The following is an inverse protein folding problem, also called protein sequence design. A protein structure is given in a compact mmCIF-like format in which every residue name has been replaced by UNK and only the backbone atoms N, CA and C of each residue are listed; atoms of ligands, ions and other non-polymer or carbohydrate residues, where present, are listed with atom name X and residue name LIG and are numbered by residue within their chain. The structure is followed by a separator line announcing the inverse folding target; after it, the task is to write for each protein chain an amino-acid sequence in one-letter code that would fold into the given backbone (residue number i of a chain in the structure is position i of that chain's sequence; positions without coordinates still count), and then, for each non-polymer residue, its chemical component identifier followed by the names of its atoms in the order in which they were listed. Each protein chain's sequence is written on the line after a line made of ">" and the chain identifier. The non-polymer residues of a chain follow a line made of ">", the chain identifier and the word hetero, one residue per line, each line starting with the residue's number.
data_IF_150750661292
#
_entry.id   IF_150750661292
#
_cell.length_a   1.000
_cell.length_b   1.000
_cell.length_c   1.000
_cell.angle_alpha   90.00
_cell.angle_beta   90.00
_cell.angle_gamma   90.00
#
_symmetry.space_group_name_H-M   'P 1'
#
loop_
_entity.id
_entity.type
_entity.pdbx_description
1 polymer ?
#
# COMPACT_ATOMS: atom_id res chain seq x y z
N UNK A 1 22.30 -33.68 -8.95
CA UNK A 1 21.75 -32.57 -8.51
C UNK A 1 21.61 -31.44 -9.67
N UNK A 2 20.72 -31.04 -9.92
CA UNK A 2 20.62 -30.02 -11.49
C UNK A 2 21.36 -28.34 -10.79
N UNK A 3 22.22 -27.91 -11.18
CA UNK A 3 22.96 -26.75 -11.17
C UNK A 3 21.45 -25.50 -11.11
N UNK A 4 22.00 -24.29 -10.18
CA UNK A 4 20.92 -23.22 -10.27
C UNK A 4 20.71 -22.31 -11.96
N UNK A 5 21.95 -22.83 -13.00
CA UNK A 5 22.64 -22.17 -13.86
C UNK A 5 21.47 -23.00 -15.16
N UNK A 6 22.00 -24.42 -14.75
CA UNK A 6 20.82 -25.34 -15.27
C UNK A 6 19.21 -25.42 -15.45
N UNK A 7 18.77 -25.29 -14.12
CA UNK A 7 17.96 -24.96 -13.94
C UNK A 7 16.67 -23.34 -14.32
N UNK A 8 17.98 -22.69 -14.70
CA UNK A 8 17.56 -21.32 -15.16
C UNK A 8 17.08 -21.46 -16.60
N UNK A 9 18.14 -22.29 -17.39
CA UNK A 9 18.03 -22.35 -19.09
C UNK A 9 16.87 -23.25 -19.17
N UNK A 10 16.80 -24.31 -18.24
CA UNK A 10 15.35 -24.64 -18.05
C UNK A 10 14.24 -24.15 -18.50
N UNK A 11 14.06 -23.36 -17.59
CA UNK A 11 12.75 -22.08 -17.12
C UNK A 11 12.64 -21.26 -18.65
N UNK A 12 14.09 -20.64 -18.93
CA UNK A 12 14.18 -20.05 -20.05
C UNK A 12 13.75 -20.67 -21.27
N UNK A 13 13.92 -21.57 -21.74
CA UNK A 13 13.84 -22.53 -22.79
C UNK A 13 11.73 -22.99 -22.64
N UNK A 14 11.50 -23.00 -21.50
CA UNK A 14 10.20 -23.42 -21.14
C UNK A 14 8.92 -22.19 -21.57
N UNK A 15 9.72 -20.94 -21.19
CA UNK A 15 9.18 -20.10 -21.27
C UNK A 15 8.77 -19.02 -22.20
N UNK A 16 9.87 -19.03 -23.06
CA UNK A 16 10.40 -18.46 -24.61
C UNK A 16 10.03 -19.39 -25.68
N UNK A 17 9.45 -20.99 -24.96
CA UNK A 17 9.02 -21.66 -26.46
C UNK A 17 7.65 -21.00 -27.26
N UNK A 18 7.85 -21.65 -28.52
CA UNK A 18 6.85 -21.18 -29.97
C UNK A 18 5.15 -21.39 -28.87
N UNK A 19 5.71 -22.61 -28.49
CA UNK A 19 4.41 -23.39 -28.19
C UNK A 19 4.85 -24.02 -26.19
N UNK A 20 4.47 -22.66 -25.96
CA UNK A 20 4.69 -22.88 -24.34
C UNK A 20 3.51 -23.98 -23.52
N UNK A 21 4.02 -25.11 -23.07
CA UNK A 21 3.52 -26.28 -22.36
C UNK A 21 3.48 -25.73 -20.81
N UNK A 22 2.22 -24.58 -20.21
CA UNK A 22 1.85 -24.48 -18.89
C UNK A 22 2.56 -25.42 -17.98
N UNK A 23 2.28 -26.38 -17.90
CA UNK A 23 2.19 -27.22 -16.99
C UNK A 23 4.10 -27.73 -17.24
N UNK A 24 4.49 -27.29 -18.49
CA UNK A 24 6.03 -27.78 -18.15
C UNK A 24 6.93 -25.99 -17.61
N UNK A 25 6.27 -25.02 -18.06
CA UNK A 25 6.29 -23.71 -17.58
C UNK A 25 6.82 -23.38 -16.28
N UNK A 26 5.14 -24.39 -15.67
CA UNK A 26 5.12 -24.36 -14.24
C UNK A 26 6.16 -24.90 -13.47
N UNK A 27 6.64 -26.53 -14.12
CA UNK A 27 7.39 -27.67 -13.23
C UNK A 27 8.51 -26.68 -13.19
N UNK A 28 9.08 -26.26 -14.61
CA UNK A 28 10.56 -25.36 -14.48
C UNK A 28 10.58 -24.30 -13.69
N UNK A 29 9.45 -23.59 -13.57
CA UNK A 29 9.72 -22.39 -12.52
C UNK A 29 9.40 -22.70 -10.93
N UNK A 30 8.43 -23.79 -10.67
CA UNK A 30 8.81 -24.49 -9.00
C UNK A 30 10.04 -25.37 -9.06
N UNK A 31 10.96 -25.74 -9.83
CA UNK A 31 12.38 -25.91 -9.42
C UNK A 31 12.79 -24.77 -9.20
N UNK A 32 13.02 -23.76 -9.72
CA UNK A 32 13.69 -22.65 -9.84
C UNK A 32 13.75 -21.25 -8.57
N UNK A 33 12.27 -21.07 -8.40
CA UNK A 33 11.76 -20.60 -6.91
C UNK A 33 12.40 -20.59 -5.86
N UNK A 34 13.08 -21.83 -5.68
CA UNK A 34 13.48 -22.35 -4.51
C UNK A 34 15.07 -21.86 -4.41
N UNK A 35 15.79 -22.22 -5.43
CA UNK A 35 16.96 -22.19 -6.04
C UNK A 35 17.20 -21.02 -6.72
N UNK A 36 16.32 -19.92 -6.85
CA UNK A 36 17.23 -18.78 -7.47
C UNK A 36 17.95 -17.97 -6.70
N UNK A 37 18.53 -17.61 -7.40
CA UNK A 37 19.68 -16.09 -6.82
C UNK A 37 19.09 -14.51 -6.83
N UNK A 38 19.89 -13.75 -5.85
CA UNK A 38 18.91 -12.16 -6.17
C UNK A 38 19.09 -12.29 -7.30
N UNK A 39 17.81 -11.32 -7.65
CA UNK A 39 17.81 -10.39 -9.31
C UNK A 39 19.23 -10.26 -9.89
N UNK A 40 20.28 -9.50 -9.37
CA UNK A 40 21.42 -9.32 -9.81
C UNK A 40 22.21 -9.95 -10.13
N UNK A 41 22.09 -11.66 -9.72
CA UNK A 41 22.64 -12.42 -10.52
C UNK A 41 22.10 -13.04 -11.55
N UNK A 42 20.76 -13.08 -11.51
CA UNK A 42 20.22 -13.37 -12.29
C UNK A 42 20.46 -12.54 -14.15
N UNK A 43 20.56 -11.15 -13.63
CA UNK A 43 20.98 -10.31 -14.16
C UNK A 43 22.50 -10.65 -15.25
N UNK A 44 22.65 -10.99 -14.03
CA UNK A 44 24.70 -11.32 -14.74
C UNK A 44 24.15 -12.40 -15.28
N UNK A 45 23.97 -13.13 -15.11
CA UNK A 45 23.62 -14.64 -15.82
C UNK A 45 22.92 -14.29 -17.19
N UNK A 46 21.69 -13.68 -17.57
CA UNK A 46 21.43 -13.45 -18.89
C UNK A 46 21.95 -12.77 -19.28
N UNK A 47 23.01 -11.57 -19.19
CA UNK A 47 24.35 -10.58 -19.98
C UNK A 47 25.28 -11.28 -20.11
N UNK A 48 25.66 -12.27 -19.90
CA UNK A 48 26.56 -13.72 -20.21
C UNK A 48 26.09 -14.41 -21.00
N UNK A 49 24.46 -14.27 -21.49
CA UNK A 49 23.79 -14.67 -22.66
C UNK A 49 23.71 -13.81 -23.53
N UNK A 50 24.38 -13.33 -23.86
CA UNK A 50 24.27 -11.66 -24.60
C UNK A 50 22.90 -11.65 -25.35
N UNK A 51 21.82 -11.66 -24.55
CA UNK A 51 20.55 -11.94 -24.34
C UNK A 51 20.33 -10.09 -23.24
N UNK A 52 20.07 -8.69 -24.31
CA UNK A 52 19.99 -7.46 -23.21
C UNK A 52 18.61 -7.74 -23.45
N UNK A 53 18.16 -7.94 -22.20
CA UNK A 53 16.83 -8.00 -21.87
C UNK A 53 16.59 -6.85 -20.82
N UNK A 54 15.85 -5.77 -22.05
CA UNK A 54 15.30 -4.38 -21.27
C UNK A 54 13.68 -5.01 -20.76
N UNK A 55 13.78 -4.64 -18.83
CA UNK A 55 12.84 -5.20 -18.21
C UNK A 55 11.94 -3.96 -18.11
N UNK A 56 10.96 -3.80 -18.82
CA UNK A 56 10.31 -2.91 -19.12
C UNK A 56 9.00 -2.35 -18.21
N UNK A 57 8.80 -3.66 -17.35
CA UNK A 57 7.84 -3.78 -16.13
C UNK A 57 8.34 -3.45 -15.18
N UNK A 58 7.54 -3.11 -14.12
CA UNK A 58 7.64 -3.29 -13.04
C UNK A 58 7.02 -4.57 -11.85
N UNK A 59 7.38 -4.58 -10.96
CA UNK A 59 6.68 -6.34 -10.05
C UNK A 59 4.79 -5.71 -10.27
N UNK A 60 4.83 -4.61 -9.71
CA UNK A 60 2.78 -4.31 -9.78
C UNK A 60 2.17 -4.78 -10.84
N UNK A 61 2.96 -4.21 -11.86
CA UNK A 61 2.12 -4.39 -13.46
C UNK A 61 2.43 -5.33 -14.02
N UNK A 62 3.55 -6.10 -13.72
CA UNK A 62 3.56 -7.89 -14.22
C UNK A 62 2.87 -8.42 -13.62
N UNK A 63 2.77 -8.43 -12.03
CA UNK A 63 1.73 -9.36 -11.76
C UNK A 63 -0.08 -8.99 -11.75
N UNK A 64 -0.49 -7.70 -12.19
CA UNK A 64 -1.85 -7.75 -12.78
C UNK A 64 -2.17 -8.00 -13.95
N UNK A 65 -0.70 -8.07 -14.86
CA UNK A 65 -1.54 -9.24 -16.07
C UNK A 65 -1.11 -10.60 -16.36
N UNK A 66 -0.44 -10.87 -14.66
CA UNK A 66 -0.34 -12.87 -14.63
C UNK A 66 -1.23 -13.30 -15.61
N UNK A 67 -3.01 -13.12 -14.59
CA UNK A 67 -4.22 -13.88 -15.19
C UNK A 67 -4.32 -14.03 -16.23
N UNK A 68 -4.50 -12.69 -17.44
CA UNK A 68 -4.96 -12.81 -18.62
C UNK A 68 -3.46 -13.39 -19.81
N UNK A 69 -2.30 -12.97 -19.01
CA UNK A 69 -1.10 -13.89 -19.44
C UNK A 69 -1.11 -15.94 -19.68
N UNK A 70 -1.80 -16.45 -18.31
CA UNK A 70 -1.90 -17.28 -17.98
C UNK A 70 -2.92 -17.91 -18.65
N UNK A 71 -4.23 -17.34 -19.09
CA UNK A 71 -5.12 -17.59 -19.52
C UNK A 71 -4.71 -17.92 -21.45
N UNK A 72 -3.78 -16.74 -22.26
CA UNK A 72 -3.35 -17.09 -23.02
C UNK A 72 -2.21 -18.10 -23.34
N UNK A 73 -1.71 -17.81 -22.69
CA UNK A 73 -0.62 -19.10 -22.69
C UNK A 73 -1.43 -20.65 -22.67
N UNK A 74 -2.99 -20.65 -21.82
CA UNK A 74 -3.37 -21.82 -21.69
C UNK A 74 -4.13 -22.36 -22.92
N UNK A 75 -4.60 -21.10 -23.86
CA UNK A 75 -5.49 -20.89 -25.13
C UNK A 75 -4.35 -21.64 -26.45
N UNK A 76 -3.32 -20.68 -26.05
CA UNK A 76 -1.87 -21.51 -26.82
C UNK A 76 -1.43 -22.83 -26.92
N UNK A 77 -1.35 -23.12 -25.45
CA UNK A 77 -1.42 -24.79 -25.50
C UNK A 77 -2.59 -25.16 -25.94
N UNK A 78 -3.72 -25.18 -26.31
CA UNK A 78 -5.07 -25.64 -27.21
C UNK A 78 -4.62 -25.77 -28.94
N UNK A 79 -3.96 -24.87 -29.13
CA UNK A 79 -3.87 -24.53 -30.49
C UNK A 79 -4.31 -22.91 -30.89
N UNK A 80 -4.50 -22.17 -29.90
CA UNK A 80 -5.18 -20.72 -30.21
C UNK A 80 -4.13 -20.08 -30.90
N UNK A 81 -4.14 -19.16 -31.78
CA UNK A 81 -3.34 -18.16 -31.95
C UNK A 81 -2.91 -17.27 -30.94
N UNK A 82 -1.69 -17.26 -30.74
CA UNK A 82 -0.81 -16.88 -29.49
C UNK A 82 -0.47 -14.86 -30.05
N UNK A 83 -1.31 -14.30 -29.07
CA UNK A 83 -0.49 -13.09 -29.46
C UNK A 83 0.63 -12.35 -29.05
N UNK A 84 1.32 -12.63 -29.21
CA UNK A 84 3.09 -13.10 -28.60
C UNK A 84 3.39 -11.75 -28.50
N UNK A 85 2.96 -10.64 -29.00
CA UNK A 85 3.73 -9.49 -28.64
C UNK A 85 2.90 -8.46 -27.79
N UNK A 86 1.67 -8.96 -27.06
CA UNK A 86 1.23 -8.20 -26.24
C UNK A 86 2.11 -8.39 -24.99
N UNK A 87 2.08 -9.82 -24.61
CA UNK A 87 2.53 -10.06 -23.23
C UNK A 87 4.18 -10.24 -23.52
N UNK A 88 4.89 -10.15 -24.07
CA UNK A 88 6.28 -10.33 -24.59
C UNK A 88 7.09 -9.86 -23.00
N UNK A 89 6.72 -8.33 -22.58
CA UNK A 89 7.16 -8.05 -21.77
C UNK A 89 6.71 -8.26 -20.47
N UNK A 90 5.64 -9.32 -20.57
CA UNK A 90 5.74 -10.08 -18.65
C UNK A 90 6.55 -11.27 -18.82
N UNK A 91 6.81 -11.82 -20.11
CA UNK A 91 7.86 -13.03 -19.96
C UNK A 91 9.47 -12.32 -19.95
N UNK A 92 9.60 -11.82 -20.50
CA UNK A 92 11.01 -10.86 -20.10
C UNK A 92 11.40 -10.65 -18.19
N UNK A 93 10.01 -9.62 -17.95
CA UNK A 93 10.15 -9.31 -16.41
C UNK A 93 10.11 -11.29 -15.47
N UNK A 94 9.20 -12.33 -15.93
CA UNK A 94 9.42 -13.43 -15.35
C UNK A 94 10.23 -14.06 -15.30
N UNK A 95 11.38 -13.80 -16.33
CA UNK A 95 12.66 -14.39 -16.43
C UNK A 95 13.27 -13.73 -15.21
N UNK A 96 13.43 -12.56 -15.37
CA UNK A 96 14.41 -11.26 -14.64
C UNK A 96 14.18 -11.47 -13.22
N UNK A 97 12.34 -11.73 -12.63
CA UNK A 97 12.25 -11.34 -11.43
C UNK A 97 12.05 -12.64 -10.49
N UNK A 98 12.38 -12.80 -9.85
CA UNK A 98 12.24 -14.47 -9.18
C UNK A 98 10.59 -13.88 -7.85
N UNK A 99 10.68 -12.94 -7.62
CA UNK A 99 9.17 -12.60 -6.91
C UNK A 99 8.55 -12.78 -7.89
N UNK A 100 8.14 -12.66 -9.09
CA UNK A 100 7.02 -12.39 -10.29
C UNK A 100 6.95 -14.16 -10.82
N UNK A 101 8.24 -14.53 -10.89
CA UNK A 101 8.25 -15.96 -10.84
C UNK A 101 7.52 -17.04 -9.97
N UNK A 102 7.49 -16.76 -8.44
CA UNK A 102 7.17 -17.07 -7.54
C UNK A 102 5.32 -17.11 -7.90
N UNK A 103 5.35 -15.64 -8.07
CA UNK A 103 3.39 -15.17 -8.20
C UNK A 103 3.06 -16.25 -9.10
N UNK A 104 3.53 -16.08 -10.54
CA UNK A 104 3.17 -17.14 -11.31
C UNK A 104 3.06 -18.46 -10.45
N UNK A 105 3.90 -18.75 -10.51
CA UNK A 105 3.42 -20.47 -10.24
C UNK A 105 2.40 -20.35 -9.37
N UNK A 106 2.38 -20.07 -8.40
CA UNK A 106 0.74 -19.79 -7.44
C UNK A 106 -0.12 -19.50 -7.81
N UNK A 107 -0.13 -18.31 -8.91
CA UNK A 107 -1.43 -18.51 -9.47
C UNK A 107 -2.19 -19.77 -10.46
N UNK A 108 -0.52 -20.12 -11.13
CA UNK A 108 -0.69 -21.09 -11.80
C UNK A 108 -1.30 -22.13 -11.66
N UNK A 109 -0.77 -22.76 -10.10
CA UNK A 109 -1.50 -23.71 -9.63
C UNK A 109 -3.31 -23.26 -8.85
N UNK A 110 -3.17 -22.01 -8.75
CA UNK A 110 -4.75 -21.90 -8.12
C UNK A 110 -5.72 -22.08 -9.12
N UNK A 111 -5.32 -21.43 -10.92
CA UNK A 111 -5.94 -21.68 -12.32
C UNK A 111 -6.20 -23.38 -12.02
N UNK A 112 -5.17 -24.43 -11.96
CA UNK A 112 -5.35 -25.92 -12.45
C UNK A 112 -6.11 -26.41 -11.05
N UNK A 113 -6.14 -25.87 -9.92
CA UNK A 113 -6.71 -26.78 -9.15
C UNK A 113 -8.03 -25.94 -8.96
N UNK A 114 -8.71 -24.69 -9.75
CA UNK A 114 -9.68 -24.31 -10.24
C UNK A 114 -10.46 -25.33 -11.30
N UNK A 115 -9.63 -25.57 -12.11
CA UNK A 115 -10.00 -26.24 -13.25
C UNK A 115 -10.42 -27.56 -12.70
N UNK A 116 -9.49 -28.43 -12.52
CA UNK A 116 -9.52 -29.97 -11.85
C UNK A 116 -10.82 -29.96 -10.84
N UNK A 117 -12.11 -28.92 -10.25
CA UNK A 117 -12.53 -28.85 -9.46
C UNK A 117 -11.69 -29.58 -8.04
N UNK A 118 -10.56 -28.94 -7.66
CA UNK A 118 -9.90 -29.57 -6.08
C UNK A 118 -9.48 -28.50 -5.51
N UNK A 119 -10.28 -27.34 -5.52
CA UNK A 119 -10.41 -26.01 -4.34
C UNK A 119 -10.69 -27.08 -3.13
N UNK A 120 -10.01 -26.91 -2.35
CA UNK A 120 -10.73 -27.05 -1.09
C UNK A 120 -12.17 -26.91 -0.99
N UNK A 121 -13.72 -26.92 -1.24
CA UNK A 121 -14.79 -26.42 -1.04
C UNK A 121 -14.90 -26.80 0.72
N UNK A 122 -14.94 -25.32 1.42
CA UNK A 122 -15.06 -25.64 2.76
C UNK A 122 -16.60 -26.36 2.91
N UNK A 123 -16.39 -27.77 3.59
CA UNK A 123 -17.65 -28.47 3.99
C UNK A 123 -19.00 -27.54 4.79
N UNK A 124 -18.27 -26.95 5.92
CA UNK A 124 -18.68 -26.44 6.12
C UNK A 124 -18.17 -24.54 6.31
N UNK A 125 -19.96 -24.12 6.11
CA UNK A 125 -19.73 -22.39 6.41
C UNK A 125 -18.96 -21.98 8.24
N UNK A 126 -18.23 -21.32 8.53
CA UNK A 126 -17.81 -21.04 9.75
C UNK A 126 -19.27 -20.69 10.10
N UNK A 127 -19.56 -20.91 11.68
CA UNK A 127 -20.33 -20.58 12.11
C UNK A 127 -19.96 -19.28 12.82
N UNK A 128 -20.48 -17.79 12.18
CA UNK A 128 -20.98 -16.68 12.70
C UNK A 128 -21.34 -16.66 13.64
N UNK A 129 -20.34 -16.09 14.77
CA UNK A 129 -21.36 -15.91 16.01
C UNK A 129 -21.80 -14.64 15.94
N UNK A 130 -22.90 -14.42 16.24
CA UNK A 130 -23.95 -13.82 16.12
C UNK A 130 -24.37 -13.18 17.28
N UNK A 131 -23.61 -13.38 18.48
CA UNK A 131 -23.52 -12.63 19.53
C UNK A 131 -23.97 -11.38 20.36
N UNK A 132 -23.46 -10.82 19.04
CA UNK A 132 -23.14 -9.10 19.00
C UNK A 132 -24.94 -8.81 18.84
N UNK A 133 -25.37 -9.39 18.23
CA UNK A 133 -27.03 -9.27 17.40
C UNK A 133 -28.06 -9.68 18.53
N UNK A 134 -27.83 -9.88 19.55
CA UNK A 134 -28.72 -10.27 20.82
C UNK A 134 -29.16 -9.02 21.34
N UNK A 135 -28.39 -7.90 21.73
CA UNK A 135 -28.53 -7.18 21.63
C UNK A 135 -29.20 -5.37 21.42
N UNK A 136 -29.89 -5.78 20.30
CA UNK A 136 -30.55 -4.24 19.62
C UNK A 136 -31.77 -4.70 19.06
N UNK A 137 -32.73 -4.06 20.19
CA UNK A 137 -34.09 -3.68 19.45
C UNK A 137 -33.72 -2.44 19.70
N UNK A 138 -33.64 -2.00 17.86
CA UNK A 138 -33.99 -0.36 17.36
C UNK A 138 -33.21 -0.20 16.13
N UNK A 139 -34.00 -0.66 15.31
CA UNK A 139 -33.60 -0.15 13.76
C UNK A 139 -32.46 1.03 13.43
N UNK A 140 -31.34 1.83 13.54
CA UNK A 140 -30.42 2.56 13.00
C UNK A 140 -29.62 2.18 12.42
N UNK A 141 -28.81 2.31 11.13
CA UNK A 141 -27.57 2.41 10.83
C UNK A 141 -26.64 2.75 11.57
N UNK A 142 -25.89 1.82 11.76
CA UNK A 142 -24.88 2.18 13.09
C UNK A 142 -23.26 2.42 12.09
N UNK A 143 -23.35 3.66 12.54
CA UNK A 143 -22.46 4.65 12.62
C UNK A 143 -21.18 4.04 13.49
N UNK A 144 -19.90 3.49 13.00
CA UNK A 144 -18.74 2.50 13.73
C UNK A 144 -18.15 3.74 14.42
N UNK A 145 -18.22 3.80 15.71
CA UNK A 145 -17.55 4.70 16.65
C UNK A 145 -16.31 5.03 16.09
N UNK A 146 -15.80 6.53 16.83
CA UNK A 146 -14.76 7.30 16.21
C UNK A 146 -13.41 6.81 16.87
N UNK A 147 -13.48 6.33 18.24
CA UNK A 147 -12.41 5.42 18.50
C UNK A 147 -11.93 3.92 17.91
N UNK A 148 -13.29 3.39 17.58
CA UNK A 148 -13.48 1.63 16.89
C UNK A 148 -12.58 2.15 15.03
N UNK A 149 -12.47 3.12 14.61
CA UNK A 149 -12.05 3.55 13.44
C UNK A 149 -10.62 4.03 13.84
N UNK A 150 -10.21 4.78 14.38
CA UNK A 150 -8.84 5.25 15.14
C UNK A 150 -7.91 3.74 15.12
N UNK A 151 -8.99 2.78 15.61
CA UNK A 151 -8.05 1.58 16.26
C UNK A 151 -7.39 0.83 14.94
N UNK A 152 -8.97 0.99 14.12
CA UNK A 152 -8.75 0.10 12.65
C UNK A 152 -7.81 0.97 11.69
N UNK A 153 -7.55 2.19 11.98
CA UNK A 153 -6.60 2.50 10.83
C UNK A 153 -5.05 2.08 11.98
N UNK A 154 -4.73 2.27 12.78
CA UNK A 154 -3.53 1.96 13.55
C UNK A 154 -3.51 0.37 13.77
N UNK A 155 -4.41 -0.48 13.95
CA UNK A 155 -3.87 -2.22 13.40
C UNK A 155 -4.14 -2.08 11.78
N UNK A 156 -4.14 -1.70 10.90
CA UNK A 156 -4.25 -1.55 9.18
C UNK A 156 -2.63 -0.77 8.75
N UNK A 157 -1.99 -0.22 9.99
CA UNK A 157 -0.65 0.51 9.93
C UNK A 157 -1.05 1.98 9.12
N UNK A 158 -2.36 2.08 8.71
CA UNK A 158 -2.28 3.59 8.42
C UNK A 158 -2.05 4.81 9.02
N UNK A 159 -1.86 5.86 8.52
CA UNK A 159 -1.57 7.07 9.43
C UNK A 159 -2.28 8.50 9.80
N UNK A 160 -3.60 7.70 8.14
CA UNK A 160 -4.60 8.61 8.16
C UNK A 160 -5.70 7.71 8.26
N UNK A 161 -7.44 8.39 7.45
CA UNK A 161 -8.50 7.94 6.89
C UNK A 161 -9.32 8.76 7.11
N UNK A 162 -10.49 8.71 5.88
CA UNK A 162 -11.61 9.65 5.82
C UNK A 162 -12.90 9.47 6.52
N UNK A 163 -13.64 10.21 7.16
CA UNK A 163 -14.65 10.31 7.47
C UNK A 163 -15.67 10.20 6.67
N UNK A 164 -16.86 9.64 7.53
CA UNK A 164 -18.33 10.00 6.68
C UNK A 164 -19.16 11.34 6.44
N UNK A 165 -18.60 12.28 6.89
CA UNK A 165 -18.56 13.61 6.79
C UNK A 165 -17.43 14.28 6.24
N UNK A 166 -16.73 13.65 5.68
CA UNK A 166 -16.48 14.67 4.71
C UNK A 166 -15.08 15.01 4.95
N UNK A 167 -14.17 14.54 6.43
CA UNK A 167 -13.28 14.64 7.14
C UNK A 167 -12.27 13.86 6.78
N UNK A 168 -10.85 14.43 6.47
CA UNK A 168 -9.48 13.57 7.25
C UNK A 168 -9.20 13.54 8.36
N UNK A 169 -8.98 12.47 8.89
CA UNK A 169 -8.48 11.91 10.24
C UNK A 169 -7.57 11.69 9.94
N UNK A 170 -6.01 12.58 10.78
CA UNK A 170 -4.58 11.96 10.78
C UNK A 170 -4.84 10.79 12.43
N UNK A 171 -4.02 10.26 12.03
CA UNK A 171 -3.36 8.91 13.41
C UNK A 171 -1.90 9.13 13.00
N UNK A 172 -1.39 9.30 14.54
CA UNK A 172 -0.17 9.09 14.81
C UNK A 172 0.17 8.11 15.38
N UNK A 173 -0.32 7.06 15.84
CA UNK A 173 -0.16 5.62 16.22
C UNK A 173 1.19 5.34 16.88
N UNK A 174 0.81 3.85 17.49
CA UNK A 174 2.77 3.86 18.23
C UNK A 174 3.90 3.50 16.75
N UNK A 175 3.37 3.01 15.85
CA UNK A 175 4.32 2.86 14.77
C UNK A 175 5.33 4.36 14.49
N UNK A 176 5.16 5.54 15.07
CA UNK A 176 5.79 6.48 15.56
C UNK A 176 7.18 6.08 15.99
N UNK A 177 7.82 5.24 14.98
CA UNK A 177 9.43 5.57 15.46
C UNK A 177 9.37 6.81 14.56
N UNK A 178 9.61 8.19 15.60
CA UNK A 178 10.49 9.32 15.23
C UNK A 178 11.47 8.89 14.35
N UNK A 179 11.14 9.36 13.17
CA UNK A 179 12.07 9.11 12.04
C UNK A 179 12.88 10.43 12.56
N UNK A 180 14.12 10.39 12.41
CA UNK A 180 15.10 11.71 12.43
C UNK A 180 15.01 12.15 11.03
N UNK A 181 14.34 13.16 10.63
CA UNK A 181 13.79 12.94 9.12
C UNK A 181 15.21 13.38 8.57
N UNK A 182 15.38 12.22 7.81
CA UNK A 182 16.30 12.05 6.64
C UNK A 182 16.10 13.20 5.87
N UNK A 183 17.00 13.94 5.88
CA UNK A 183 16.61 15.57 5.40
C UNK A 183 16.41 15.90 4.39
N UNK A 184 15.36 16.28 3.94
CA UNK A 184 14.50 17.61 3.13
C UNK A 184 13.61 18.20 3.39
N UNK A 185 13.65 19.30 3.53
CA UNK A 185 12.67 20.28 3.84
C UNK A 185 12.61 20.57 5.48
N UNK A 186 13.79 21.42 6.20
CA UNK A 186 13.53 22.20 7.29
C UNK A 186 12.84 23.65 6.99
N UNK A 187 11.61 23.84 6.94
CA UNK A 187 11.47 25.36 7.12
C UNK A 187 13.52 26.12 7.75
N UNK A 188 13.19 26.85 6.34
CA UNK A 188 14.34 27.52 7.25
C UNK A 188 14.46 28.15 8.03
N UNK A 189 15.11 27.97 9.30
CA UNK A 189 15.35 28.79 10.48
C UNK A 189 14.45 28.50 11.94
N UNK A 190 13.64 27.67 12.35
CA UNK A 190 13.27 26.94 13.49
C UNK A 190 14.24 26.09 13.92
N UNK A 191 14.43 25.85 15.37
CA UNK A 191 15.72 25.38 15.65
C UNK A 191 14.99 24.27 16.91
N UNK A 192 13.63 23.22 16.21
CA UNK A 192 12.73 22.87 16.58
C UNK A 192 13.19 21.55 15.65
N UNK A 193 13.29 19.75 16.84
CA UNK A 193 13.61 18.98 16.22
C UNK A 193 11.87 18.41 15.76
N UNK A 194 12.05 18.34 14.49
CA UNK A 194 10.82 17.32 13.79
C UNK A 194 10.60 15.98 14.14
N UNK A 195 9.79 15.63 15.15
CA UNK A 195 9.02 14.25 15.24
C UNK A 195 8.63 13.24 14.43
N UNK A 196 7.54 13.67 13.78
CA UNK A 196 7.24 13.47 12.84
C UNK A 196 6.31 14.33 11.55
N UNK A 197 6.14 14.01 10.62
CA UNK A 197 5.44 14.40 9.54
C UNK A 197 4.19 13.74 8.82
N UNK A 198 2.85 13.75 8.73
CA UNK A 198 2.13 13.19 7.47
C UNK A 198 1.48 14.09 6.59
N UNK A 199 2.00 13.70 5.87
CA UNK A 199 1.21 14.50 3.99
C UNK A 199 0.16 13.64 3.30
N UNK A 200 -1.35 14.13 3.37
CA UNK A 200 -1.92 13.44 2.88
C UNK A 200 -2.71 14.42 1.12
N UNK A 201 -2.25 14.01 0.22
CA UNK A 201 -2.32 14.93 -1.25
C UNK A 201 -3.62 14.69 -1.62
N UNK A 202 -3.48 15.50 -2.79
CA UNK A 202 -4.22 15.23 -3.88
C UNK A 202 -5.61 13.98 -4.06
N UNK A 203 -4.70 13.66 -4.87
CA UNK A 203 -5.22 11.43 -4.57
C UNK A 203 -6.13 11.32 -4.04
N UNK A 204 -5.55 11.56 -2.76
CA UNK A 204 -6.54 11.07 -1.65
C UNK A 204 -7.88 12.09 -0.88
N UNK A 205 -7.43 12.97 -1.35
CA UNK A 205 -8.62 14.19 -0.93
C UNK A 205 -8.68 15.41 -2.03
N UNK A 206 -10.21 15.58 -2.60
CA UNK A 206 -10.35 15.98 -3.85
C UNK A 206 -10.54 17.52 -3.86
N UNK A 207 -9.05 17.41 -4.35
CA UNK A 207 -8.84 19.31 -4.60
C UNK A 207 -8.25 19.86 -3.21
N UNK A 208 -7.34 18.72 -1.89
CA UNK A 208 -6.90 19.61 -0.61
C UNK A 208 -5.75 18.53 -0.86
N UNK A 209 -4.97 19.45 -0.04
CA UNK A 209 -3.23 18.95 0.33
C UNK A 209 -3.46 19.19 1.95
N UNK A 210 -3.19 18.04 2.68
CA UNK A 210 -3.06 18.44 4.55
C UNK A 210 -2.06 17.92 4.90
N UNK A 211 -1.11 18.65 5.45
CA UNK A 211 -0.04 18.26 5.99
C UNK A 211 0.12 18.46 7.44
N UNK A 212 0.48 17.35 7.86
CA UNK A 212 0.48 17.66 9.75
C UNK A 212 2.29 17.53 10.50
N UNK A 213 2.44 18.24 10.66
CA UNK A 213 4.18 18.22 11.28
C UNK A 213 3.95 18.64 12.45
N UNK A 214 4.73 17.04 13.32
CA UNK A 214 4.82 17.70 15.16
C UNK A 214 6.67 17.57 15.40
N UNK A 215 6.55 18.86 15.85
CA UNK A 215 8.18 19.29 16.49
C UNK A 215 8.12 19.21 18.28
N UNK A 216 9.15 19.13 18.62
CA UNK A 216 9.60 18.59 19.95
C UNK A 216 9.83 20.31 20.28
N UNK A 217 8.75 20.74 21.64
CA UNK A 217 8.47 22.40 22.27
C UNK A 217 10.15 22.65 22.28
N UNK A 218 10.83 23.85 21.76
CA UNK A 218 11.80 24.57 22.32
C UNK A 218 12.09 24.11 23.75
N UNK A 219 10.71 25.02 24.51
CA UNK A 219 11.51 24.95 26.18
C UNK A 219 11.13 23.61 26.85
N UNK A 220 10.51 22.42 26.58
CA UNK A 220 10.22 21.53 27.36
C UNK A 220 10.21 20.16 26.38
N UNK A 221 11.30 19.55 26.59
CA UNK A 221 11.40 18.40 25.31
C UNK A 221 10.65 17.16 25.41
N UNK A 222 9.71 17.23 26.57
CA UNK A 222 8.42 16.13 26.57
C UNK A 222 7.37 16.83 26.32
N UNK A 223 7.07 18.04 25.72
CA UNK A 223 6.39 18.61 25.05
C UNK A 223 6.95 18.89 23.45
N UNK A 224 5.44 18.54 22.72
CA UNK A 224 5.38 19.14 21.11
C UNK A 224 4.43 20.03 21.17
N UNK A 225 4.79 20.67 19.87
CA UNK A 225 3.85 21.45 19.05
C UNK A 225 3.48 20.85 17.66
N UNK A 226 2.25 20.33 17.82
CA UNK A 226 1.86 19.72 16.34
C UNK A 226 1.14 21.34 15.51
N UNK A 227 1.69 21.16 14.24
CA UNK A 227 1.28 22.19 13.32
C UNK A 227 0.42 21.50 12.28
N UNK A 228 -0.91 21.88 11.27
CA UNK A 228 -1.32 21.40 10.24
C UNK A 228 -1.64 22.76 9.55
N UNK A 229 -1.51 22.33 8.18
CA UNK A 229 -1.29 23.22 7.25
C UNK A 229 -2.32 22.29 6.08
N UNK A 230 -3.44 23.34 5.63
CA UNK A 230 -4.23 23.05 4.97
C UNK A 230 -4.23 23.86 3.08
N UNK A 231 -4.07 23.08 1.89
CA UNK A 231 -3.47 23.68 1.04
C UNK A 231 -4.98 23.38 -0.05
N UNK A 232 -5.63 24.35 -0.93
CA UNK A 232 -6.40 24.31 -1.37
C UNK A 232 -5.64 24.17 -2.97
N UNK A 233 -5.65 23.31 -4.03
CA UNK A 233 -4.81 23.30 -5.28
C UNK A 233 -5.30 23.53 -5.86
N UNK A 234 -7.10 23.91 -6.21
CA UNK A 234 -8.15 24.24 -7.43
C UNK A 234 -8.54 25.60 -6.78
N UNK A 235 -8.01 26.93 -7.57
CA UNK A 235 -8.46 28.26 -7.29
C UNK A 235 -9.83 28.74 -7.37
N UNK A 236 -11.18 27.65 -7.42
CA UNK A 236 -11.78 28.24 -7.14
C UNK A 236 -13.10 28.74 -5.83
N UNK A 237 -12.28 30.00 -5.27
CA UNK A 237 -12.94 30.55 -4.45
C UNK A 237 -13.24 29.96 -2.70
N UNK A 238 -12.34 29.31 -2.45
CA UNK A 238 -12.52 28.77 -1.10
C UNK A 238 -11.51 29.24 -0.35
N UNK A 239 -11.05 29.67 0.83
CA UNK A 239 -10.28 29.99 1.57
C UNK A 239 -9.81 28.85 2.40
N UNK A 240 -8.53 28.62 2.63
CA UNK A 240 -8.16 27.14 3.66
C UNK A 240 -8.37 27.97 4.82
N UNK A 241 -8.95 29.19 5.44
CA UNK A 241 -9.09 29.69 6.70
C UNK A 241 -10.85 29.52 7.21
N UNK A 242 -10.97 29.41 8.53
CA UNK A 242 -11.91 29.44 9.47
C UNK A 242 -12.19 27.79 9.34
N UNK A 243 -11.53 26.77 9.05
CA UNK A 243 -11.74 25.21 9.25
C UNK A 243 -11.62 24.59 10.59
N UNK A 244 -12.46 24.03 11.06
CA UNK A 244 -12.29 23.54 12.14
C UNK A 244 -11.57 22.43 11.82
N UNK A 245 -10.28 22.47 12.96
CA UNK A 245 -9.49 21.04 13.04
C UNK A 245 -9.72 20.74 14.78
N UNK A 246 -9.66 19.21 14.89
CA UNK A 246 -10.08 19.02 16.39
C UNK A 246 -8.96 17.93 16.55
N UNK A 247 -8.25 18.20 17.60
CA UNK A 247 -7.27 17.46 18.11
C UNK A 247 -7.32 16.47 19.61
N UNK A 248 -7.60 15.37 19.46
CA UNK A 248 -7.75 14.24 20.29
C UNK A 248 -6.12 13.61 20.97
N UNK A 249 -6.28 13.15 22.07
CA UNK A 249 -5.32 12.81 22.65
C UNK A 249 -5.62 12.65 24.32
N UNK A 250 -5.80 10.93 24.87
CA UNK A 250 -6.13 10.66 25.87
C UNK A 250 -7.49 11.10 25.91
N UNK A 251 -7.76 11.84 27.00
CA UNK A 251 -8.97 12.20 27.80
C UNK A 251 -9.28 13.73 26.91
N UNK A 252 -8.36 14.42 26.65
CA UNK A 252 -8.41 16.14 26.30
C UNK A 252 -8.77 15.99 24.82
N UNK A 253 -9.51 17.02 24.08
CA UNK A 253 -10.29 16.88 22.68
C UNK A 253 -10.08 18.74 22.87
N UNK A 254 -9.14 19.33 21.90
CA UNK A 254 -9.20 20.71 21.70
C UNK A 254 -9.67 21.21 20.22
N UNK A 255 -10.73 21.97 20.12
CA UNK A 255 -10.87 22.48 18.98
C UNK A 255 -10.51 23.57 18.19
N UNK A 256 -9.92 23.88 17.22
CA UNK A 256 -9.47 25.16 17.07
C UNK A 256 -9.55 25.33 15.19
N UNK A 257 -9.54 26.98 14.90
CA UNK A 257 -9.96 26.97 13.54
C UNK A 257 -8.62 27.62 12.61
N UNK A 258 -8.35 27.08 11.47
CA UNK A 258 -7.02 27.56 11.02
C UNK A 258 -7.01 29.14 10.42
N UNK A 259 -6.10 29.62 10.41
CA UNK A 259 -5.85 30.77 10.66
C UNK A 259 -6.25 31.59 8.83
N UNK A 260 -6.00 32.52 8.21
CA UNK A 260 -5.68 33.10 7.09
C UNK A 260 -5.33 32.76 5.82
N UNK A 261 -3.84 31.86 6.32
CA UNK A 261 -3.03 30.85 5.39
C UNK A 261 -3.06 28.99 5.60
N UNK A 262 -4.04 29.34 6.48
CA UNK A 262 -4.62 28.11 6.44
C UNK A 262 -3.73 26.88 7.58
N UNK A 263 -3.31 27.58 8.49
CA UNK A 263 -2.29 26.68 9.16
C UNK A 263 -3.60 26.85 10.46
N UNK A 264 -3.19 26.03 11.43
CA UNK A 264 -3.51 26.04 12.84
C UNK A 264 -2.52 25.17 13.91
N UNK A 265 -1.79 25.47 15.00
CA UNK A 265 -1.10 25.03 15.90
C UNK A 265 -1.64 24.58 17.34
N UNK A 266 -1.11 23.40 17.86
CA UNK A 266 -1.49 23.05 19.10
C UNK A 266 -0.11 22.87 20.03
N UNK A 267 0.00 24.24 20.89
CA UNK A 267 1.44 23.83 21.37
C UNK A 267 0.71 22.84 22.65
N UNK A 268 2.17 22.40 23.55
CA UNK A 268 2.10 21.73 24.33
C UNK A 268 1.31 20.63 24.85
N UNK A 269 1.58 19.90 23.60
CA UNK A 269 1.23 18.50 23.57
C UNK A 269 2.00 17.36 24.62
N UNK A 270 1.52 16.61 25.07
CA UNK A 270 2.91 15.31 26.01
C UNK A 270 3.21 14.57 25.04
N UNK A 271 4.54 14.75 24.87
CA UNK A 271 5.23 13.24 23.86
C UNK A 271 4.62 11.98 23.93
N UNK A 272 4.71 11.87 25.21
CA UNK A 272 4.12 10.36 25.70
C UNK A 272 3.22 10.44 25.29
N UNK A 273 1.87 11.08 24.93
CA UNK A 273 0.48 10.51 24.31
C UNK A 273 0.29 11.07 22.77
N UNK A 274 1.41 11.13 21.88
CA UNK A 274 1.19 11.52 20.49
C UNK A 274 1.00 10.22 20.05
N UNK A 275 0.87 9.11 20.36
CA UNK A 275 1.07 7.60 19.77
C UNK A 275 -0.18 7.34 19.86
N UNK A 276 -1.33 8.07 20.58
CA UNK A 276 -2.67 8.02 20.78
C UNK A 276 -3.33 9.28 20.59
N UNK A 277 -2.84 10.01 19.83
CA UNK A 277 -3.46 11.30 19.32
C UNK A 277 -3.81 11.00 17.92
N UNK A 278 -4.79 11.93 17.29
CA UNK A 278 -5.66 12.09 16.29
C UNK A 278 -6.13 13.48 16.15
N UNK A 279 -5.93 13.80 14.73
CA UNK A 279 -6.51 15.08 14.14
C UNK A 279 -7.64 15.10 13.65
N UNK A 280 -8.36 15.04 13.59
CA UNK A 280 -9.38 15.60 12.74
C UNK A 280 -9.78 16.94 12.03
N UNK A 281 -9.29 16.98 10.41
CA UNK A 281 -10.27 18.58 10.03
C UNK A 281 -11.57 17.99 8.89
N UNK A 282 -12.26 19.09 8.81
CA UNK A 282 -13.36 19.01 8.62
C UNK A 282 -13.13 19.84 7.19
N UNK A 283 -13.35 19.43 6.00
CA UNK A 283 -13.12 19.88 5.10
C UNK A 283 -14.53 19.95 4.60
N UNK A 284 -14.82 21.06 3.56
CA UNK A 284 -16.06 21.63 3.16
C UNK A 284 -16.10 21.09 1.78
N UNK A 285 -17.29 20.25 1.97
CA UNK A 285 -17.77 19.97 0.75
C UNK A 285 -18.03 20.77 -0.81
N UNK A 286 -17.36 20.61 -1.97
CA UNK A 286 -17.63 21.47 -3.39
C UNK A 286 -19.39 21.88 -3.44
#
# INVERSE_FOLDING_TARGET
>A
MSTPKSLLLNWLSELFAEQPNTARVVESARQLVGVLPDPAVIRQWLAALDQPVDDQLDCDTCQALLPEFLYEQQQAAQGAPVQDEHYAAVRTHLALCPYCTAAYVQMAEWVAASQADTIPRATTYPTFDLSFLEGAEEANAEVTPFNVRVQQAIQAGRDWFTDTIDGVTLVFGPSLQAQPASGWAVKSGATEQLLTQIVVGEDALDGWEVECSVFVDAADDRLCQIEISLYRLHPAVTTAADIPVTLRYGATVIVMRTDEDGIVTFAAVPVDQLAEASVQVVLPSE
#
